data_IF_534030770501
#
_entry.id   IF_534030770501
#
_cell.length_a   1.000
_cell.length_b   1.000
_cell.length_c   1.000
_cell.angle_alpha   90.00
_cell.angle_beta   90.00
_cell.angle_gamma   90.00
#
_symmetry.space_group_name_H-M   'P 1'
#
loop_
_entity.id
_entity.type
_entity.pdbx_description
1 polymer ?
#
# COMPACT_ATOMS: atom_id res chain seq x y z
N UNK A 1 -5.71 -7.40 -17.83
CA UNK A 1 -4.50 -7.33 -17.06
C UNK A 1 -4.77 -6.75 -15.82
N UNK A 2 -4.31 -7.34 -14.78
CA UNK A 2 -5.13 -7.03 -13.31
C UNK A 2 -3.91 -5.64 -13.14
N UNK A 3 -4.16 -4.95 -12.12
CA UNK A 3 -3.13 -3.61 -12.12
C UNK A 3 -4.18 -2.78 -10.67
N UNK A 4 -2.89 -2.12 -10.70
CA UNK A 4 -3.32 -0.99 -8.69
C UNK A 4 -2.38 0.09 -9.05
N UNK A 5 -2.71 0.49 -8.07
CA UNK A 5 -2.00 2.52 -7.95
C UNK A 5 -1.62 2.33 -6.48
N UNK A 6 -0.03 2.60 -6.32
CA UNK A 6 0.01 2.32 -4.50
C UNK A 6 1.23 3.53 -4.82
N UNK A 7 1.59 3.89 -3.56
CA UNK A 7 2.45 4.96 -2.99
C UNK A 7 3.80 3.70 -2.91
N UNK A 8 5.17 3.97 -3.57
CA UNK A 8 6.28 3.18 -3.37
C UNK A 8 6.80 3.67 -2.27
N UNK A 9 6.97 2.29 -1.39
CA UNK A 9 7.58 2.79 0.35
C UNK A 9 9.18 2.25 -0.18
N UNK A 10 10.16 2.92 0.54
CA UNK A 10 11.58 2.90 0.39
C UNK A 10 12.34 1.21 0.97
N UNK A 11 13.51 0.83 0.40
CA UNK A 11 13.65 0.11 0.49
C UNK A 11 13.98 -0.64 1.55
N UNK A 12 14.44 -0.04 3.11
CA UNK A 12 14.50 -0.21 4.47
C UNK A 12 13.65 -0.41 4.85
N UNK A 13 12.78 0.14 4.83
CA UNK A 13 11.10 0.29 5.31
C UNK A 13 10.62 -1.38 5.24
N UNK A 14 10.77 -1.49 3.97
CA UNK A 14 10.29 -2.75 3.77
C UNK A 14 11.02 -4.04 3.99
N UNK A 15 12.48 -3.59 4.48
CA UNK A 15 13.21 -4.91 5.08
C UNK A 15 13.01 -4.80 6.93
N UNK A 16 12.84 -3.84 6.81
CA UNK A 16 12.60 -3.57 8.79
C UNK A 16 10.99 -4.32 8.81
N UNK A 17 9.87 -3.72 8.04
CA UNK A 17 8.77 -5.03 8.03
C UNK A 17 8.93 -6.59 8.24
N UNK A 18 10.15 -6.79 6.84
CA UNK A 18 10.25 -8.12 6.76
C UNK A 18 10.87 -8.86 8.16
N UNK A 19 11.71 -8.20 8.94
CA UNK A 19 12.29 -8.41 10.16
C UNK A 19 10.89 -8.77 11.41
N UNK A 20 10.20 -7.30 11.50
CA UNK A 20 8.99 -7.64 12.13
C UNK A 20 8.11 -9.02 11.76
N UNK A 21 7.95 -9.30 10.66
CA UNK A 21 7.28 -10.06 10.43
C UNK A 21 7.78 -12.22 10.52
N UNK A 22 9.11 -12.13 10.16
CA UNK A 22 9.78 -13.02 11.01
C UNK A 22 10.09 -13.53 11.95
N UNK A 23 9.46 -12.09 12.98
CA UNK A 23 9.41 -12.40 14.39
C UNK A 23 7.99 -12.59 15.12
N UNK A 24 6.94 -12.46 14.14
CA UNK A 24 5.50 -12.63 14.91
C UNK A 24 5.00 -13.85 13.82
N UNK A 25 6.04 -14.30 12.93
CA UNK A 25 5.68 -15.55 12.30
C UNK A 25 6.28 -16.98 13.16
N UNK A 26 6.57 -17.00 14.18
CA UNK A 26 6.71 -17.77 15.81
C UNK A 26 5.38 -17.37 16.28
N UNK A 27 4.55 -16.98 16.43
CA UNK A 27 3.58 -17.10 17.12
C UNK A 27 2.17 -17.18 16.63
N UNK A 28 2.25 -17.01 15.31
CA UNK A 28 1.21 -16.54 14.15
C UNK A 28 1.51 -17.47 13.22
N UNK A 29 1.60 -18.77 13.12
CA UNK A 29 1.85 -19.55 12.29
C UNK A 29 0.42 -19.42 10.71
N UNK A 30 -0.87 -19.14 11.36
CA UNK A 30 -1.38 -18.96 10.19
C UNK A 30 -1.34 -17.86 9.39
N UNK A 31 -0.29 -17.14 9.69
CA UNK A 31 0.04 -15.74 8.95
C UNK A 31 0.60 -16.25 7.30
N UNK A 32 0.55 -15.69 6.24
CA UNK A 32 1.55 -15.59 5.03
C UNK A 32 1.75 -14.17 5.28
N UNK A 33 3.05 -14.27 5.38
CA UNK A 33 4.19 -12.72 5.29
C UNK A 33 3.96 -12.58 3.77
N UNK A 34 3.26 -11.17 3.96
CA UNK A 34 4.05 -10.39 2.40
C UNK A 34 5.92 -10.22 2.20
N UNK A 35 6.51 -10.54 0.84
CA UNK A 35 7.57 -10.22 0.62
C UNK A 35 7.69 -8.90 0.68
N UNK A 36 9.27 -8.50 0.55
CA UNK A 36 9.87 -6.69 0.68
C UNK A 36 8.78 -6.46 -0.38
N UNK A 37 8.86 -6.84 -1.58
CA UNK A 37 8.72 -6.53 -3.13
C UNK A 37 7.21 -6.39 -2.90
N UNK A 38 6.00 -6.71 -2.39
CA UNK A 38 4.93 -6.40 -2.23
C UNK A 38 3.93 -5.74 -1.33
N UNK A 39 5.71 -5.47 -0.59
CA UNK A 39 4.89 -4.27 0.24
C UNK A 39 4.69 -2.44 0.28
N UNK A 40 3.69 -2.21 -0.14
CA UNK A 40 3.50 -0.69 -0.78
C UNK A 40 2.04 0.13 0.01
N UNK A 41 1.64 1.34 -0.10
CA UNK A 41 0.42 2.33 0.21
C UNK A 41 -0.30 1.68 -0.80
N UNK A 42 -1.24 0.79 -0.98
CA UNK A 42 -2.48 0.32 -1.62
C UNK A 42 -3.19 1.78 -1.98
N UNK A 43 -3.14 3.01 -2.77
CA UNK A 43 -4.32 3.92 -3.65
C UNK A 43 -5.23 3.10 -3.77
N UNK A 44 -5.61 2.12 -4.58
CA UNK A 44 -6.55 1.63 -5.99
C UNK A 44 -6.30 0.22 -6.77
N UNK A 45 -7.44 -0.60 -6.03
CA UNK A 45 -7.14 -1.67 -7.06
C UNK A 45 -8.15 -1.05 -7.91
N UNK A 46 -7.83 -1.46 -9.63
CA UNK A 46 -8.63 -1.64 -10.76
C UNK A 46 -9.09 -2.76 -11.23
N UNK A 47 -8.36 -3.82 -10.74
CA UNK A 47 -8.72 -5.16 -10.99
C UNK A 47 -8.09 -5.72 -12.37
N UNK A 48 -8.73 -6.19 -13.22
CA UNK A 48 -8.57 -6.97 -14.56
C UNK A 48 -9.21 -5.67 -15.27
N UNK A 49 -8.31 -4.95 -16.50
CA UNK A 49 -8.92 -3.88 -17.32
C UNK A 49 -7.91 -4.46 -18.50
N UNK A 50 -8.43 -3.82 -19.49
CA UNK A 50 -7.79 -3.59 -20.90
C UNK A 50 -6.72 -2.97 -20.84
N UNK A 51 -5.83 -2.93 -21.76
CA UNK A 51 -4.70 -2.26 -22.21
C UNK A 51 -5.13 -0.57 -22.36
N UNK A 52 -5.80 -0.53 -23.34
CA UNK A 52 -7.09 0.91 -23.82
C UNK A 52 -7.16 1.66 -22.27
N UNK A 53 -7.65 0.58 -21.22
CA UNK A 53 -8.35 1.34 -20.26
C UNK A 53 -6.72 1.95 -19.09
N UNK A 54 -5.91 1.16 -19.32
CA UNK A 54 -4.86 1.14 -18.75
C UNK A 54 -4.15 2.26 -18.91
N UNK A 55 -3.98 2.71 -20.59
CA UNK A 55 -3.53 4.09 -21.57
C UNK A 55 -4.41 5.19 -20.82
N UNK A 56 -5.31 5.00 -20.49
CA UNK A 56 -6.95 5.89 -19.97
C UNK A 56 -6.19 6.21 -18.74
N UNK A 57 -5.88 5.17 -17.76
CA UNK A 57 -5.58 5.70 -16.45
C UNK A 57 -4.07 6.74 -16.80
N UNK A 58 -3.37 5.85 -17.20
CA UNK A 58 -1.91 6.34 -17.40
C UNK A 58 -2.20 8.51 -18.26
N UNK A 59 -2.82 8.76 -18.50
CA UNK A 59 -3.13 10.04 -19.20
C UNK A 59 -3.50 10.66 -18.23
N UNK A 60 -4.57 10.55 -17.27
CA UNK A 60 -5.09 10.98 -16.39
C UNK A 60 -3.71 10.72 -14.96
N UNK A 61 -3.09 10.26 -15.11
CA UNK A 61 -2.05 10.10 -13.91
C UNK A 61 -1.17 11.18 -14.11
N UNK A 62 -0.73 11.39 -15.69
CA UNK A 62 0.48 12.11 -16.05
C UNK A 62 -0.26 13.45 -16.23
N UNK A 63 -1.16 13.55 -15.75
CA UNK A 63 -2.36 15.20 -15.35
C UNK A 63 -2.39 15.48 -14.09
N UNK A 64 -2.03 14.63 -12.92
CA UNK A 64 -1.78 14.70 -11.78
C UNK A 64 -1.00 15.41 -11.12
N UNK A 65 -0.59 16.36 -10.36
CA UNK A 65 0.38 16.68 -9.73
C UNK A 65 0.90 18.28 -10.04
N UNK A 66 1.72 18.68 -9.94
CA UNK A 66 2.99 18.26 -9.43
C UNK A 66 2.99 18.23 -7.86
N UNK A 67 2.75 16.75 -7.46
CA UNK A 67 3.35 16.63 -5.45
C UNK A 67 4.25 16.87 -4.63
N UNK A 68 4.33 17.33 -3.45
CA UNK A 68 5.49 17.54 -2.58
C UNK A 68 6.28 15.85 -2.26
N UNK A 69 7.09 15.41 -2.34
CA UNK A 69 7.76 14.57 -1.45
C UNK A 69 7.16 14.34 -0.20
N UNK A 70 6.85 12.82 0.27
CA UNK A 70 6.01 12.73 1.52
C UNK A 70 7.29 12.48 2.54
N UNK A 71 7.32 13.19 4.06
CA UNK A 71 7.62 12.46 4.91
C UNK A 71 6.73 12.05 5.66
N UNK A 72 7.31 10.40 6.16
CA UNK A 72 6.38 9.56 7.06
C UNK A 72 7.00 8.81 7.97
N UNK A 73 6.27 8.44 8.58
CA UNK A 73 6.63 7.51 9.53
C UNK A 73 5.63 6.64 9.89
N UNK A 74 5.89 5.18 10.16
CA UNK A 74 5.37 4.23 11.53
C UNK A 74 4.36 4.72 12.29
N UNK A 75 3.04 4.08 13.06
CA UNK A 75 3.07 3.83 14.00
C UNK A 75 2.80 3.04 14.79
N UNK A 76 1.89 1.91 14.06
CA UNK A 76 1.68 1.06 14.95
C UNK A 76 1.58 -0.40 14.37
N UNK A 77 1.26 -1.71 14.30
CA UNK A 77 0.59 -3.29 14.03
C UNK A 77 -0.68 -2.79 14.57
N UNK A 78 -1.25 -3.28 12.83
CA UNK A 78 -2.64 -3.19 13.03
C UNK A 78 -3.19 -4.52 12.35
N UNK A 79 -4.61 -4.67 12.38
CA UNK A 79 -5.17 -5.64 11.61
C UNK A 79 -6.83 -5.19 11.18
N UNK A 80 -6.97 -5.47 9.99
CA UNK A 80 -8.41 -5.13 9.22
C UNK A 80 -8.72 -6.25 9.00
N UNK A 81 -10.20 -6.56 9.10
CA UNK A 81 -11.20 -5.14 9.50
C UNK A 81 -11.19 -5.11 10.83
N UNK A 82 -10.25 -6.07 11.66
CA UNK A 82 -10.45 -5.67 13.24
C UNK A 82 -9.27 -6.83 13.86
N UNK A 83 -8.78 -6.53 14.82
CA UNK A 83 -8.15 -7.39 15.50
C UNK A 83 -8.73 -8.99 16.40
N UNK A 84 -10.06 -8.88 16.16
CA UNK A 84 -10.85 -10.24 16.62
C UNK A 84 -10.75 -11.13 15.44
N UNK A 85 -11.10 -10.55 14.05
CA UNK A 85 -11.48 -11.52 12.82
C UNK A 85 -10.39 -10.83 11.79
N UNK A 86 -8.88 -10.85 12.24
CA UNK A 86 -8.26 -10.27 11.31
C UNK A 86 -7.66 -11.03 10.21
N UNK A 87 -8.17 -10.32 8.23
CA UNK A 87 -7.83 -10.54 7.11
C UNK A 87 -6.59 -9.78 7.16
N UNK A 88 -6.13 -9.01 7.34
CA UNK A 88 -4.94 -8.56 7.19
C UNK A 88 -4.12 -8.39 7.96
N UNK A 89 -2.27 -8.21 8.68
CA UNK A 89 -1.82 -7.41 9.49
C UNK A 89 -1.36 -6.26 8.54
N UNK A 90 -1.09 -5.10 9.42
CA UNK A 90 -1.18 -3.97 8.48
C UNK A 90 0.03 -3.19 9.56
N UNK A 91 0.86 -2.39 8.97
CA UNK A 91 1.34 -1.24 9.39
C UNK A 91 1.00 0.45 8.95
N UNK A 92 0.56 0.84 10.35
CA UNK A 92 -0.17 2.35 10.27
C UNK A 92 0.93 3.33 9.73
N UNK A 93 0.40 4.23 9.37
CA UNK A 93 1.31 5.74 8.84
C UNK A 93 0.73 6.48 10.44
N UNK A 94 1.81 7.14 10.79
CA UNK A 94 1.35 8.26 11.83
C UNK A 94 1.39 9.52 10.84
N UNK A 95 3.00 10.38 10.76
CA UNK A 95 3.11 11.27 9.99
C UNK A 95 2.75 11.22 8.48
N UNK A 96 2.82 12.28 7.89
CA UNK A 96 2.29 12.09 6.18
C UNK A 96 0.83 12.20 5.91
N UNK A 97 -0.02 11.13 6.83
CA UNK A 97 -1.32 10.74 6.76
C UNK A 97 -2.16 11.49 5.99
N UNK A 98 -1.74 12.89 6.39
CA UNK A 98 -3.04 14.30 5.72
C UNK A 98 -2.63 14.17 4.13
N UNK A 99 -1.26 14.54 4.17
CA UNK A 99 -0.43 14.87 2.55
C UNK A 99 -1.08 13.76 1.69
N UNK A 100 -0.81 12.37 1.84
CA UNK A 100 -1.18 11.29 1.26
C UNK A 100 -2.35 10.81 1.31
N UNK A 101 -3.59 11.44 2.13
CA UNK A 101 -4.97 11.56 1.88
C UNK A 101 -5.01 12.56 0.98
N UNK A 102 -4.81 13.71 0.94
CA UNK A 102 -5.04 14.65 -0.35
C UNK A 102 -4.47 14.45 -1.15
N UNK A 103 -3.40 13.59 -1.99
CA UNK A 103 -3.05 12.60 -3.24
C UNK A 103 -4.31 12.00 -3.47
N UNK A 104 -4.31 11.12 -2.37
CA UNK A 104 -5.45 10.45 -2.80
C UNK A 104 -6.57 10.76 -3.21
N UNK A 105 -6.97 11.71 -2.54
CA UNK A 105 -8.27 12.49 -2.75
C UNK A 105 -8.34 13.37 -4.61
N UNK A 106 -7.28 13.74 -4.64
CA UNK A 106 -7.24 14.44 -6.32
C UNK A 106 -7.19 13.30 -6.64
N UNK A 107 -6.39 12.21 -6.85
CA UNK A 107 -6.46 10.87 -7.94
C UNK A 107 -7.67 10.36 -8.41
N UNK A 108 -8.04 9.90 -7.15
CA UNK A 108 -9.69 9.40 -6.89
C UNK A 108 -10.82 10.18 -7.80
N UNK A 109 -10.50 11.59 -7.34
CA UNK A 109 -11.68 12.78 -7.91
C UNK A 109 -11.18 12.76 -9.87
N UNK A 110 -10.38 12.44 -9.50
CA UNK A 110 -9.64 12.56 -11.57
C UNK A 110 -10.12 11.33 -12.18
N UNK A 111 -9.58 10.27 -11.45
CA UNK A 111 -10.56 9.31 -12.09
C UNK A 111 -12.10 9.19 -12.55
N UNK A 112 -12.86 9.63 -11.13
CA UNK A 112 -14.37 9.51 -11.59
C UNK A 112 -14.97 10.11 -13.23
N UNK A 113 -13.78 10.71 -13.96
CA UNK A 113 -14.22 11.05 -15.45
C UNK A 113 -13.99 9.37 -16.14
N UNK A 114 -13.05 8.55 -15.69
CA UNK A 114 -13.11 7.11 -16.15
C UNK A 114 -14.11 6.00 -16.06
N UNK A 115 -15.03 6.52 -14.89
CA UNK A 115 -16.06 6.16 -14.63
C UNK A 115 -15.87 5.30 -13.29
N UNK A 116 -14.98 5.03 -12.75
CA UNK A 116 -14.83 4.96 -11.54
C UNK A 116 -15.25 5.57 -10.35
N UNK A 117 -15.85 4.72 -9.46
CA UNK A 117 -16.99 5.40 -8.09
C UNK A 117 -16.06 5.73 -7.10
N UNK A 118 -16.12 6.70 -6.63
CA UNK A 118 -14.97 6.83 -5.26
C UNK A 118 -15.36 5.90 -4.56
N UNK A 119 -14.00 5.62 -3.62
CA UNK A 119 -14.19 4.68 -2.23
C UNK A 119 -15.32 4.89 -1.16
N UNK A 120 -16.08 4.56 -0.72
CA UNK A 120 -17.32 4.75 0.48
C UNK A 120 -16.58 4.74 1.58
N UNK A 121 -15.51 3.64 1.75
CA UNK A 121 -14.45 3.80 3.14
C UNK A 121 -13.98 4.90 2.92
N UNK A 122 -14.00 5.55 4.02
CA UNK A 122 -12.61 6.17 4.15
C UNK A 122 -11.20 5.92 4.16
N UNK A 123 -10.87 6.02 3.59
CA UNK A 123 -8.83 5.78 3.05
C UNK A 123 -8.33 5.91 4.67
N UNK A 124 -7.44 5.32 4.94
CA UNK A 124 -6.92 4.32 5.92
C UNK A 124 -5.36 4.22 5.20
N UNK A 125 -3.92 5.29 4.99
CA UNK A 125 -3.29 4.78 4.61
C UNK A 125 -2.56 3.68 5.56
N UNK A 126 -2.01 2.32 5.23
CA UNK A 126 -1.47 1.46 5.30
C UNK A 126 -0.90 0.49 4.80
N UNK A 127 0.51 -0.18 5.06
CA UNK A 127 1.10 -1.23 4.27
C UNK A 127 0.86 -2.58 5.18
N UNK A 128 0.18 -3.47 3.76
CA UNK A 128 0.09 -4.89 4.31
C UNK A 128 1.32 -5.71 4.16
N UNK A 129 1.46 -6.18 5.38
CA UNK A 129 2.71 -6.94 5.09
C UNK A 129 2.16 -8.45 5.87
N UNK A 130 0.76 -8.45 6.24
CA UNK A 130 0.76 -9.99 6.56
C UNK A 130 -0.88 -10.16 6.42
N UNK A 131 -1.02 -11.32 5.75
CA UNK A 131 -2.18 -11.91 5.07
C UNK A 131 -2.89 -13.25 5.67
N UNK A 132 -3.63 -13.13 6.82
CA UNK A 132 -3.97 -14.62 7.52
C UNK A 132 -4.94 -15.53 6.88
N UNK A 133 -4.39 -16.81 6.71
CA UNK A 133 -5.45 -17.84 5.87
C UNK A 133 -5.84 -18.73 7.04
N UNK A 134 -5.80 -18.82 8.65
CA UNK A 134 -6.69 -19.07 9.60
C UNK A 134 -7.04 -18.60 10.15
N UNK A 135 -7.84 -18.37 10.33
CA UNK A 135 -8.57 -17.24 11.35
C UNK A 135 -8.45 -17.42 12.69
N UNK A 136 -7.83 -16.67 13.15
CA UNK A 136 -7.13 -16.70 14.49
C UNK A 136 -7.06 -14.75 14.78
N UNK A 137 -7.45 -14.95 16.17
CA UNK A 137 -7.30 -12.83 16.55
C UNK A 137 -6.08 -12.27 17.12
N UNK A 138 -5.84 -11.02 16.30
CA UNK A 138 -4.47 -10.69 16.69
C UNK A 138 -4.42 -10.30 18.53
N UNK A 139 -3.64 -10.47 19.42
CA UNK A 139 -3.51 -10.77 20.49
C UNK A 139 -2.40 -9.13 20.92
N UNK A 140 -2.36 -9.02 21.93
CA UNK A 140 -1.62 -7.65 22.39
C UNK A 140 -0.27 -8.22 22.45
N UNK A 141 0.37 -9.48 23.31
CA UNK A 141 1.41 -10.53 22.94
C UNK A 141 1.75 -10.43 21.51
N UNK A 142 1.23 -10.78 20.75
CA UNK A 142 1.62 -10.98 19.14
C UNK A 142 2.52 -9.53 18.04
N UNK A 143 1.71 -8.28 18.98
CA UNK A 143 2.29 -7.14 18.35
C UNK A 143 3.20 -6.84 18.96
N UNK A 144 4.26 -6.30 18.00
CA UNK A 144 5.87 -5.99 18.07
C UNK A 144 6.01 -4.62 17.73
N UNK A 145 6.61 -4.12 18.55
CA UNK A 145 6.72 -2.41 18.44
C UNK A 145 7.47 -2.12 17.10
N UNK A 146 7.02 -1.04 16.41
CA UNK A 146 7.16 -0.59 15.38
C UNK A 146 8.46 0.79 15.55
N UNK A 147 9.61 0.32 15.99
CA UNK A 147 11.00 1.18 15.88
C UNK A 147 11.09 1.45 14.50
N UNK A 148 10.17 2.76 14.41
CA UNK A 148 11.05 3.12 12.49
C UNK A 148 11.43 4.67 12.63
N UNK A 149 12.26 4.62 11.90
CA UNK A 149 12.84 6.27 11.51
C UNK A 149 11.40 6.70 10.20
N UNK A 150 12.24 8.09 10.72
CA UNK A 150 10.79 8.91 9.24
C UNK A 150 11.80 8.46 7.84
N UNK A 151 11.07 8.32 6.89
CA UNK A 151 11.60 7.81 5.54
C UNK A 151 10.62 8.89 4.13
N UNK A 152 10.77 9.00 3.32
CA UNK A 152 10.45 9.42 2.13
C UNK A 152 9.94 8.80 1.07
N UNK A 153 8.89 8.93 1.05
CA UNK A 153 7.96 8.78 0.01
C UNK A 153 8.21 9.71 -1.41
N UNK A 154 8.40 9.18 -2.32
CA UNK A 154 9.11 9.90 -3.16
C UNK A 154 8.38 9.42 -4.53
N UNK A 155 6.99 8.17 -4.34
CA UNK A 155 6.65 7.69 -6.05
C UNK A 155 5.53 7.14 -6.07
N UNK A 156 4.56 7.44 -7.12
CA UNK A 156 3.12 6.89 -6.61
C UNK A 156 3.06 6.02 -8.53
N UNK A 157 3.40 4.50 -8.04
CA UNK A 157 3.55 4.01 -9.24
C UNK A 157 1.72 2.72 -9.66
N UNK A 158 1.67 3.13 -11.01
CA UNK A 158 0.64 2.29 -11.23
C UNK A 158 1.35 1.04 -11.55
N UNK A 159 0.85 -0.12 -11.00
CA UNK A 159 1.70 -1.97 -11.28
C UNK A 159 0.38 -2.96 -12.05
N UNK A 160 1.25 -3.32 -12.53
CA UNK A 160 0.93 -4.96 -13.19
C UNK A 160 0.94 -5.75 -12.38
N UNK A 161 -0.06 -6.56 -12.07
CA UNK A 161 -0.20 -7.25 -10.66
C UNK A 161 0.02 -8.87 -11.62
N UNK A 162 1.13 -10.00 -11.83
CA UNK A 162 1.09 -10.78 -12.42
C UNK A 162 1.36 -12.14 -11.29
N UNK A 163 0.00 -12.74 -11.27
CA UNK A 163 0.39 -14.00 -11.18
C UNK A 163 1.11 -15.01 -10.66
N UNK A 164 2.00 -14.63 -9.65
CA UNK A 164 2.65 -16.28 -9.80
C UNK A 164 2.74 -17.82 -8.61
N UNK A 165 3.45 -18.54 -9.06
CA UNK A 165 3.71 -19.84 -8.15
C UNK A 165 3.72 -19.16 -6.28
N UNK A 166 4.66 -18.69 -6.56
CA UNK A 166 5.26 -17.97 -5.45
C UNK A 166 4.69 -16.50 -4.73
N UNK A 167 3.74 -16.25 -5.47
CA UNK A 167 3.34 -15.05 -4.88
C UNK A 167 3.06 -13.82 -6.00
N UNK A 168 2.21 -12.80 -5.95
CA UNK A 168 2.46 -11.85 -7.15
C UNK A 168 3.99 -11.12 -7.11
N UNK A 169 3.86 -11.01 -8.84
CA UNK A 169 4.80 -9.90 -8.98
C UNK A 169 4.03 -8.99 -9.19
N UNK A 170 5.24 -7.94 -9.46
CA UNK A 170 4.64 -6.27 -9.57
C UNK A 170 5.72 -5.79 -10.72
N UNK A 171 4.75 -5.16 -11.95
CA UNK A 171 5.57 -4.82 -13.07
C UNK A 171 5.32 -3.02 -13.50
N UNK A 172 5.93 -2.31 -13.29
CA UNK A 172 5.38 -1.11 -13.22
C UNK A 172 5.08 -0.71 -14.56
N UNK A 173 4.10 -0.02 -14.74
CA UNK A 173 3.47 0.68 -15.85
C UNK A 173 3.74 2.02 -16.17
N UNK A 174 3.83 2.73 -14.83
CA UNK A 174 3.81 4.25 -15.20
C UNK A 174 4.13 4.46 -14.03
N UNK A 175 4.84 6.18 -13.53
CA UNK A 175 5.41 6.48 -12.36
C UNK A 175 4.81 7.98 -12.06
N UNK A 176 4.38 8.66 -11.06
CA UNK A 176 4.45 10.04 -10.89
C UNK A 176 5.77 9.67 -9.68
N UNK A 177 6.42 10.83 -10.07
CA UNK A 177 7.57 11.18 -8.82
C UNK A 177 7.22 12.85 -7.93
N UNK A 178 7.29 12.37 -7.14
CA UNK A 178 7.05 13.16 -6.03
C UNK A 178 8.54 14.31 -5.35
N UNK A 179 8.41 15.01 -5.59
CA UNK A 179 9.50 15.90 -5.76
C UNK A 179 8.97 17.46 -4.97
N UNK A 180 10.33 18.17 -4.58
CA UNK A 180 10.17 19.31 -4.32
C UNK A 180 10.07 20.05 -5.85
N UNK A 181 8.87 20.88 -5.65
CA UNK A 181 8.41 21.83 -6.42
C UNK A 181 9.98 22.95 -6.77
N UNK A 182 9.72 23.03 -7.79
CA UNK A 182 11.15 23.87 -8.06
C UNK A 182 10.36 25.62 -8.18
#
# INVERSE_FOLDING_TARGET
MRSFLAFEIPADIKERLSKVSKVMAKSLPGVRWVKPEGQHITIRFFGEISEARVQEIKDILAACGPYDRIQASLKSIDAFPDKGRPRVIVATIDEGVDIIRSIYHDIENRLTVLGYDREKRGFTPHITFGRVKTPAPLLARDIISLECPRFAIERIVLFKSILGREGAVYEPLFEIKLGAAT
#
